data_IF_326432945024
#
_entry.id   IF_326432945024
#
_cell.length_a   1.000
_cell.length_b   1.000
_cell.length_c   1.000
_cell.angle_alpha   90.00
_cell.angle_beta   90.00
_cell.angle_gamma   90.00
#
_symmetry.space_group_name_H-M   'P 1'
#
loop_
_entity.id
_entity.type
_entity.pdbx_description
1 polymer ?
#
# COMPACT_ATOMS: atom_id res chain seq x y z
N UNK A 1 4.20 -49.20 16.17
CA UNK A 1 4.82 -49.85 17.53
C UNK A 1 6.03 -48.69 18.06
N UNK A 2 5.42 -48.62 19.08
CA UNK A 2 6.39 -48.36 20.69
C UNK A 2 6.89 -46.88 20.39
N UNK A 3 6.11 -45.74 21.24
CA UNK A 3 6.01 -45.48 22.26
C UNK A 3 7.42 -45.40 23.09
N UNK A 4 7.89 -44.46 23.61
CA UNK A 4 8.58 -44.18 25.13
C UNK A 4 8.34 -43.19 25.59
N UNK A 5 7.51 -42.75 26.46
CA UNK A 5 7.34 -41.55 27.62
C UNK A 5 8.54 -42.07 28.63
N UNK A 6 9.25 -41.01 28.64
CA UNK A 6 9.78 -40.62 29.77
C UNK A 6 9.97 -38.95 30.41
N UNK A 7 9.25 -38.47 31.36
CA UNK A 7 8.99 -38.88 32.52
C UNK A 7 10.07 -38.22 33.51
N UNK A 8 10.25 -37.21 34.45
CA UNK A 8 10.81 -36.48 35.78
C UNK A 8 11.26 -35.26 35.81
N UNK A 9 10.27 -34.38 36.38
CA UNK A 9 10.12 -34.34 37.71
C UNK A 9 11.14 -33.89 38.40
N UNK A 10 10.94 -32.89 39.73
CA UNK A 10 11.30 -32.21 40.38
C UNK A 10 12.96 -31.11 40.78
N UNK A 11 12.77 -30.20 40.85
CA UNK A 11 13.67 -29.57 42.09
C UNK A 11 12.75 -28.45 42.29
N UNK A 12 11.95 -28.17 43.52
CA UNK A 12 11.31 -27.35 44.05
C UNK A 12 12.82 -26.32 44.65
N UNK A 13 12.40 -25.32 44.94
CA UNK A 13 12.87 -24.63 46.28
C UNK A 13 13.89 -23.02 45.64
N UNK A 14 13.84 -21.98 46.06
CA UNK A 14 13.01 -20.95 47.70
C UNK A 14 13.54 -19.53 47.17
N UNK A 15 12.34 -19.27 47.79
CA UNK A 15 11.76 -18.01 48.62
C UNK A 15 13.06 -17.21 48.88
N UNK A 16 13.33 -16.03 48.25
CA UNK A 16 14.07 -14.50 49.34
C UNK A 16 13.40 -12.94 48.40
N UNK A 17 12.29 -13.02 49.43
CA UNK A 17 12.25 -11.55 49.47
C UNK A 17 13.54 -10.44 49.43
N UNK A 18 13.60 -9.39 48.38
CA UNK A 18 14.00 -8.28 49.01
C UNK A 18 13.18 -7.16 48.22
N UNK A 19 12.59 -6.64 49.12
CA UNK A 19 11.99 -5.21 49.01
C UNK A 19 13.11 -4.07 49.06
N UNK A 20 12.97 -3.33 48.02
CA UNK A 20 14.11 -2.10 48.18
C UNK A 20 13.33 -1.12 47.29
N UNK A 21 12.31 0.18 48.18
CA UNK A 21 11.59 0.73 47.19
C UNK A 21 12.75 1.73 46.86
N UNK A 22 12.76 2.02 45.69
CA UNK A 22 13.28 3.65 45.41
C UNK A 22 12.47 4.13 44.27
N UNK A 23 11.41 5.54 44.54
CA UNK A 23 11.06 5.78 43.55
C UNK A 23 11.65 6.63 42.23
N UNK A 24 10.80 6.45 41.48
CA UNK A 24 11.41 7.35 40.17
C UNK A 24 10.17 7.14 39.22
N UNK A 25 9.17 8.17 39.02
CA UNK A 25 8.00 8.47 38.10
C UNK A 25 8.56 8.52 36.84
N UNK A 26 9.15 7.31 35.84
CA UNK A 26 9.37 7.27 34.43
C UNK A 26 7.57 7.17 34.12
N UNK A 27 7.02 8.49 33.79
CA UNK A 27 6.17 8.25 32.46
C UNK A 27 6.50 7.35 31.40
N UNK A 28 5.65 6.39 31.11
CA UNK A 28 5.78 5.56 30.29
C UNK A 28 4.76 5.99 29.32
N UNK A 29 5.73 6.50 27.93
CA UNK A 29 4.55 6.83 27.34
C UNK A 29 4.27 5.92 26.13
N UNK A 30 3.19 5.49 25.99
CA UNK A 30 2.29 4.86 25.09
C UNK A 30 2.87 5.01 23.82
N UNK A 31 3.99 4.24 22.80
CA UNK A 31 3.99 3.44 21.45
C UNK A 31 3.53 5.34 20.93
N UNK A 32 4.88 5.75 20.46
CA UNK A 32 4.71 6.27 19.12
C UNK A 32 4.64 5.39 17.92
N UNK A 33 3.82 5.18 17.46
CA UNK A 33 3.13 4.18 15.88
C UNK A 33 3.89 5.47 15.11
N UNK A 34 4.76 4.92 14.35
CA UNK A 34 5.25 5.73 13.17
C UNK A 34 4.46 5.73 12.00
N UNK A 35 3.98 7.20 12.52
CA UNK A 35 2.92 7.79 11.80
C UNK A 35 3.51 8.30 10.35
N UNK A 36 3.26 7.71 9.25
CA UNK A 36 4.23 8.11 8.26
C UNK A 36 4.39 9.55 7.99
N UNK A 37 5.63 9.73 7.65
CA UNK A 37 6.04 11.20 8.01
C UNK A 37 4.52 11.82 6.86
N UNK A 38 4.47 12.94 7.37
CA UNK A 38 3.18 14.09 6.90
C UNK A 38 3.72 14.25 5.68
N UNK A 39 3.36 13.83 4.19
CA UNK A 39 3.10 14.62 2.99
C UNK A 39 2.91 16.00 3.26
N UNK A 40 3.99 16.78 2.59
CA UNK A 40 3.52 18.30 2.81
C UNK A 40 2.16 19.04 2.06
N UNK A 41 1.28 19.43 3.52
CA UNK A 41 -0.11 19.44 3.32
C UNK A 41 -0.63 21.32 2.49
N UNK A 42 0.91 20.62 1.45
CA UNK A 42 0.34 21.95 -0.10
C UNK A 42 1.73 21.16 -1.06
N UNK A 43 1.67 19.63 -1.31
CA UNK A 43 2.08 19.69 -2.91
C UNK A 43 0.73 20.41 -3.88
N UNK A 44 1.34 20.81 -4.68
CA UNK A 44 0.97 21.45 -5.60
C UNK A 44 1.65 21.17 -7.01
N UNK A 45 0.90 20.43 -8.01
CA UNK A 45 1.70 19.69 -8.85
C UNK A 45 2.15 21.43 -9.94
N UNK A 46 3.46 21.27 -10.43
CA UNK A 46 3.97 22.27 -11.58
C UNK A 46 4.02 21.90 -12.69
N UNK A 47 4.10 20.37 -13.17
CA UNK A 47 3.20 20.23 -14.61
C UNK A 47 2.14 19.00 -14.77
N UNK A 48 1.33 18.75 -15.58
CA UNK A 48 0.38 17.71 -15.83
C UNK A 48 0.66 16.66 -15.16
N UNK A 49 -0.50 16.22 -14.66
CA UNK A 49 -0.17 14.31 -14.14
C UNK A 49 -0.83 13.36 -14.80
N UNK A 50 -0.26 12.06 -15.36
CA UNK A 50 -0.41 11.16 -16.05
C UNK A 50 -1.08 10.12 -15.18
N UNK A 51 -2.21 9.80 -15.80
CA UNK A 51 -3.15 9.41 -15.22
C UNK A 51 -3.05 7.30 -16.37
N UNK A 52 -2.51 6.53 -15.64
CA UNK A 52 -2.44 4.93 -16.48
C UNK A 52 -3.61 4.31 -16.28
N UNK A 53 -4.24 3.85 -17.73
CA UNK A 53 -5.57 3.42 -17.51
C UNK A 53 -5.12 1.64 -18.56
N UNK A 54 -4.97 0.78 -17.68
CA UNK A 54 -4.32 -0.49 -18.13
C UNK A 54 -5.90 -1.13 -19.42
N UNK A 55 -6.16 -0.21 -19.80
CA UNK A 55 -7.01 -1.45 -20.62
C UNK A 55 -7.61 0.22 -21.94
N UNK A 56 -8.20 -0.36 -22.76
CA UNK A 56 -7.71 0.33 -23.84
C UNK A 56 -9.16 1.61 -24.13
N UNK A 57 -8.35 2.72 -24.72
CA UNK A 57 -9.42 3.72 -25.20
C UNK A 57 -10.58 3.36 -25.20
N UNK A 58 -11.77 4.32 -24.70
CA UNK A 58 -13.20 3.98 -25.03
C UNK A 58 -13.74 2.48 -24.18
N UNK A 59 -13.46 1.79 -23.00
CA UNK A 59 -13.47 1.16 -22.23
C UNK A 59 -14.36 1.56 -21.37
N UNK A 60 -14.99 1.19 -20.46
CA UNK A 60 -15.62 1.17 -18.98
C UNK A 60 -14.54 2.25 -18.24
N UNK A 61 -13.85 0.92 -17.69
CA UNK A 61 -13.03 1.86 -16.95
C UNK A 61 -11.52 3.42 -17.31
N UNK A 62 -11.27 2.92 -19.10
CA UNK A 62 -11.25 4.50 -19.61
C UNK A 62 -12.33 5.67 -19.30
N UNK A 63 -13.32 5.35 -19.54
CA UNK A 63 -14.65 6.24 -19.47
C UNK A 63 -14.66 6.93 -18.16
N UNK A 64 -14.74 5.70 -17.37
CA UNK A 64 -14.62 6.51 -15.61
C UNK A 64 -13.30 7.40 -15.45
N UNK A 65 -12.34 7.07 -16.00
CA UNK A 65 -10.91 6.87 -15.23
C UNK A 65 -11.00 9.12 -15.93
N UNK A 66 -11.61 9.18 -17.34
CA UNK A 66 -11.69 10.43 -17.96
C UNK A 66 -12.58 11.40 -17.38
N UNK A 67 -13.65 11.02 -16.53
CA UNK A 67 -14.76 11.49 -15.92
C UNK A 67 -13.83 11.62 -14.53
N UNK A 68 -13.12 10.85 -13.81
CA UNK A 68 -12.65 11.03 -12.44
C UNK A 68 -11.56 12.52 -12.78
N UNK A 69 -10.58 11.93 -14.20
CA UNK A 69 -9.63 13.37 -14.62
C UNK A 69 -10.28 14.61 -14.30
N UNK A 70 -11.17 14.63 -15.16
CA UNK A 70 -11.63 16.09 -15.28
C UNK A 70 -12.34 16.45 -13.77
N UNK A 71 -12.86 16.14 -13.82
CA UNK A 71 -12.92 16.22 -11.74
C UNK A 71 -12.00 16.90 -11.15
N UNK A 72 -10.76 15.66 -11.20
CA UNK A 72 -9.62 15.88 -10.61
C UNK A 72 -8.55 17.76 -11.04
N UNK A 73 -8.49 17.29 -12.46
CA UNK A 73 -8.18 19.08 -13.38
C UNK A 73 -8.76 19.76 -11.95
N UNK A 74 -10.14 19.98 -11.21
CA UNK A 74 -10.58 21.52 -11.08
C UNK A 74 -9.70 21.83 -9.53
N UNK A 75 -9.20 20.61 -8.65
CA UNK A 75 -8.33 20.62 -7.10
C UNK A 75 -7.52 20.55 -7.96
N UNK A 76 -6.81 19.90 -8.88
CA UNK A 76 -5.34 19.72 -9.12
C UNK A 76 -4.89 21.24 -9.51
N UNK A 77 -5.18 21.82 -9.85
CA UNK A 77 -5.04 22.92 -10.95
C UNK A 77 -4.41 22.76 -12.21
N UNK A 78 -4.04 21.40 -12.48
CA UNK A 78 -3.58 21.16 -13.57
C UNK A 78 -3.87 19.68 -14.22
N UNK A 79 -3.58 19.87 -15.78
CA UNK A 79 -4.33 18.63 -16.43
C UNK A 79 -3.67 17.38 -16.43
N UNK A 80 -4.87 16.63 -16.24
CA UNK A 80 -4.50 15.06 -15.69
C UNK A 80 -4.83 14.21 -17.26
N UNK A 81 -3.72 13.84 -17.50
CA UNK A 81 -3.53 13.48 -19.10
C UNK A 81 -3.72 11.92 -18.93
N UNK A 82 -4.75 10.70 -19.73
CA UNK A 82 -4.85 10.09 -19.62
C UNK A 82 -3.89 9.06 -20.26
N UNK A 83 -3.18 8.32 -20.33
CA UNK A 83 -2.18 7.03 -21.18
C UNK A 83 -3.21 5.84 -20.63
N UNK A 84 -3.53 5.17 -22.16
CA UNK A 84 -3.83 3.93 -21.88
C UNK A 84 -2.83 3.20 -22.17
N UNK A 85 -2.45 2.18 -21.36
CA UNK A 85 -1.73 1.03 -21.74
C UNK A 85 -2.30 -0.62 -21.34
N UNK A 86 -2.77 -0.54 -22.85
CA UNK A 86 -3.52 -1.94 -22.39
C UNK A 86 -2.56 -3.56 -22.84
N UNK A 87 -2.91 -4.69 -22.21
CA UNK A 87 -2.56 -5.72 -22.78
C UNK A 87 -2.41 -6.83 -21.03
N UNK A 88 -2.22 -7.84 -21.38
CA UNK A 88 -1.62 -8.96 -20.31
C UNK A 88 -2.94 -8.80 -19.59
N UNK A 89 -4.06 -8.82 -19.57
CA UNK A 89 -5.38 -8.28 -18.09
C UNK A 89 -5.08 -6.93 -17.52
N UNK A 90 -4.65 -6.37 -18.13
CA UNK A 90 -3.75 -5.26 -17.35
C UNK A 90 -2.87 -5.16 -16.74
N UNK A 91 -1.62 -6.32 -17.13
CA UNK A 91 -0.68 -6.46 -16.13
C UNK A 91 0.52 -5.41 -16.64
N UNK A 92 0.46 -5.08 -17.89
CA UNK A 92 0.91 -4.17 -19.09
C UNK A 92 1.15 -2.68 -17.97
N UNK A 93 0.51 -2.28 -17.95
CA UNK A 93 -0.67 -0.54 -17.57
C UNK A 93 -0.25 -0.86 -15.70
N UNK A 94 -0.29 -1.83 -15.42
CA UNK A 94 -0.41 -1.78 -13.86
C UNK A 94 1.70 -1.99 -13.57
N UNK A 95 1.99 -2.88 -14.62
CA UNK A 95 3.84 -2.63 -14.08
C UNK A 95 4.42 -1.74 -14.63
N UNK A 96 3.66 -0.45 -15.43
CA UNK A 96 4.61 0.62 -16.18
C UNK A 96 4.29 1.72 -14.35
N UNK A 97 3.06 1.17 -14.02
CA UNK A 97 2.52 2.40 -13.04
C UNK A 97 3.35 1.71 -11.85
N UNK A 98 3.72 0.33 -11.52
CA UNK A 98 4.88 0.45 -10.28
C UNK A 98 6.30 0.75 -10.24
N UNK A 99 6.49 0.64 -11.33
CA UNK A 99 8.11 1.30 -12.00
C UNK A 99 7.59 3.16 -12.31
N UNK A 100 6.96 3.97 -12.10
CA UNK A 100 6.55 5.20 -12.01
C UNK A 100 7.73 5.63 -10.79
N UNK A 101 8.02 7.28 -10.95
CA UNK A 101 8.68 7.50 -9.71
C UNK A 101 7.45 8.01 -9.15
N UNK A 102 7.42 7.97 -7.57
CA UNK A 102 6.71 7.69 -6.60
C UNK A 102 6.78 9.37 -5.91
N UNK A 103 6.51 10.22 -6.86
CA UNK A 103 6.61 11.46 -6.67
C UNK A 103 5.22 12.52 -6.84
N UNK A 104 4.11 11.81 -7.52
CA UNK A 104 2.65 11.93 -7.42
C UNK A 104 2.63 12.44 -8.77
N UNK A 105 3.15 12.56 -9.95
CA UNK A 105 2.93 12.89 -10.70
C UNK A 105 2.69 11.63 -12.08
N UNK A 106 2.57 10.40 -11.25
CA UNK A 106 1.99 8.94 -12.25
C UNK A 106 1.14 8.53 -11.18
N UNK A 107 -0.55 8.71 -11.87
CA UNK A 107 -1.39 7.91 -11.22
C UNK A 107 -1.71 6.62 -11.93
N UNK A 108 -2.78 5.81 -11.39
CA UNK A 108 -3.25 4.72 -12.02
C UNK A 108 -4.29 4.53 -11.65
N UNK A 109 -5.52 3.97 -12.45
CA UNK A 109 -6.22 3.32 -12.39
C UNK A 109 -6.13 1.63 -12.04
N UNK A 110 -6.94 1.05 -11.22
CA UNK A 110 -6.71 -0.72 -10.62
C UNK A 110 -8.06 -1.30 -10.75
N UNK A 111 -7.98 -2.28 -11.42
CA UNK A 111 -9.55 -3.05 -11.34
C UNK A 111 -9.28 -3.90 -10.42
N UNK A 112 -9.53 -3.61 -9.24
CA UNK A 112 -9.20 -5.14 -8.03
C UNK A 112 -9.50 -6.66 -8.15
N UNK A 113 -10.31 -6.81 -9.26
CA UNK A 113 -10.93 -8.36 -9.44
C UNK A 113 -9.44 -8.74 -10.42
N UNK A 114 -9.11 -8.30 -11.11
CA UNK A 114 -8.16 -8.10 -12.65
C UNK A 114 -7.01 -8.22 -12.04
N UNK A 115 -6.74 -7.08 -11.08
CA UNK A 115 -5.32 -6.79 -10.27
C UNK A 115 -4.85 -8.13 -9.61
N UNK A 116 -5.51 -8.42 -8.90
CA UNK A 116 -5.16 -9.92 -8.05
C UNK A 116 -5.25 -10.99 -8.67
N UNK A 117 -6.15 -11.00 -10.34
CA UNK A 117 -6.18 -12.02 -10.94
C UNK A 117 -4.51 -12.36 -11.65
N UNK A 118 -4.04 -11.41 -12.14
CA UNK A 118 -2.73 -11.60 -12.43
C UNK A 118 -1.87 -11.69 -11.30
N UNK A 119 -1.85 -10.85 -10.17
CA UNK A 119 -0.95 -11.91 -9.51
C UNK A 119 -0.51 -13.24 -8.96
N UNK A 120 -2.17 -13.44 -9.07
CA UNK A 120 -2.22 -15.00 -8.34
C UNK A 120 -1.69 -15.98 -9.72
N UNK A 121 -1.69 -15.80 -11.00
CA UNK A 121 -1.40 -16.17 -12.23
C UNK A 121 0.05 -15.86 -12.85
N UNK A 122 0.83 -15.71 -12.26
CA UNK A 122 2.30 -14.94 -12.07
C UNK A 122 2.72 -13.96 -13.24
N UNK A 123 1.28 -12.99 -13.48
CA UNK A 123 1.48 -12.26 -14.87
C UNK A 123 1.85 -11.02 -14.13
N UNK A 124 2.24 -10.96 -13.31
CA UNK A 124 2.20 -9.46 -12.51
C UNK A 124 3.95 -9.54 -12.18
N UNK A 125 4.87 -8.20 -12.14
CA UNK A 125 5.72 -8.10 -11.91
C UNK A 125 5.88 -7.49 -10.86
N UNK A 126 4.67 -6.98 -9.77
CA UNK A 126 4.44 -6.02 -9.13
C UNK A 126 3.18 -6.89 -7.83
N UNK A 127 3.46 -6.22 -6.79
CA UNK A 127 2.80 -6.62 -6.05
C UNK A 127 1.53 -5.95 -4.74
N UNK A 128 1.05 -5.95 -4.47
CA UNK A 128 -0.05 -4.86 -3.95
C UNK A 128 0.55 -3.75 -2.88
N UNK A 129 2.22 -4.12 -1.92
CA UNK A 129 2.78 -3.20 -1.90
C UNK A 129 3.36 -2.04 -2.57
N UNK A 130 3.21 -2.73 -3.76
CA UNK A 130 3.71 -1.50 -5.13
C UNK A 130 3.35 -0.39 -5.23
N UNK A 131 2.25 0.02 -4.65
CA UNK A 131 1.74 0.70 -4.85
C UNK A 131 1.02 1.84 -3.44
N UNK A 132 0.54 3.14 -3.59
CA UNK A 132 -0.22 3.58 -2.80
C UNK A 132 -1.24 4.18 -3.13
N UNK A 133 -2.79 3.36 -2.30
CA UNK A 133 -3.98 3.64 -2.86
C UNK A 133 -4.30 4.67 -2.55
N UNK A 134 -5.15 5.62 -3.38
CA UNK A 134 -5.39 7.31 -2.80
C UNK A 134 -7.26 7.51 -2.47
N UNK A 135 -7.93 6.15 -3.12
CA UNK A 135 -9.17 6.01 -2.93
C UNK A 135 -9.38 4.95 -3.75
N UNK A 136 -10.79 4.44 -3.98
CA UNK A 136 -11.76 4.00 -3.83
C UNK A 136 -12.95 4.06 -4.29
N UNK A 137 -13.73 3.85 -5.83
CA UNK A 137 -14.73 4.35 -5.57
C UNK A 137 -15.72 2.85 -5.93
#
# INVERSE_FOLDING_TARGET
MKMKRFLSLLLAGTLALALTACGGSAKTDPGTSDQPSTSDENWTPKENVTMIVSYKAGSGTDNTARVLAAYAEKYIGKPVIIENLEGGSGSIGWTALSQAAPDGYTLGFINLPNFNATISEGLATYTVDSFAPICNH
#
